data_IF_341827415378
#
_entry.id   IF_341827415378
#
_cell.length_a   1.000
_cell.length_b   1.000
_cell.length_c   1.000
_cell.angle_alpha   90.00
_cell.angle_beta   90.00
_cell.angle_gamma   90.00
#
_symmetry.space_group_name_H-M   'P 1'
#
loop_
_entity.id
_entity.type
_entity.pdbx_description
1 polymer ?
#
# COMPACT_ATOMS: atom_id res chain seq x y z
N UNK A 1 9.83 -1.93 10.71
CA UNK A 1 8.10 -0.94 9.72
C UNK A 1 7.85 -1.70 8.56
N UNK A 2 8.79 -2.86 8.17
CA UNK A 2 8.44 -3.45 7.05
C UNK A 2 7.19 -4.20 7.41
N UNK A 3 7.23 -5.44 7.94
CA UNK A 3 5.59 -5.69 8.06
C UNK A 3 4.57 -5.59 8.76
N UNK A 4 4.64 -4.16 8.93
CA UNK A 4 3.27 -3.56 9.32
C UNK A 4 2.59 -2.66 8.22
N UNK A 5 3.56 -1.82 7.08
CA UNK A 5 3.46 -1.76 5.58
C UNK A 5 3.04 -2.95 4.85
N UNK A 6 3.56 -4.48 5.10
CA UNK A 6 2.89 -5.16 4.27
C UNK A 6 1.57 -5.65 4.83
N UNK A 7 1.36 -5.96 6.23
CA UNK A 7 -0.30 -6.14 6.88
C UNK A 7 -1.78 -4.85 6.44
N UNK A 8 -1.06 -3.62 5.95
CA UNK A 8 -2.05 -2.15 5.52
C UNK A 8 -1.69 -2.82 3.84
N UNK A 9 -1.12 -3.16 3.35
CA UNK A 9 -1.01 -3.53 1.90
C UNK A 9 -1.84 -4.71 1.90
N UNK A 10 -1.77 -5.36 2.66
CA UNK A 10 -2.96 -6.98 2.48
C UNK A 10 -4.00 -6.42 3.08
N UNK A 11 -4.31 -5.79 3.89
CA UNK A 11 -5.70 -4.81 4.00
C UNK A 11 -6.69 -4.28 3.11
N UNK A 12 -5.53 -3.10 2.54
CA UNK A 12 -5.98 -2.80 1.21
C UNK A 12 -6.58 -3.09 0.36
N UNK A 13 -6.04 -4.36 -0.07
CA UNK A 13 -6.19 -5.24 -1.49
C UNK A 13 -7.59 -6.26 -1.06
N UNK A 14 -7.51 -6.83 0.23
CA UNK A 14 -8.53 -7.44 0.75
C UNK A 14 -9.78 -6.16 0.65
N UNK A 15 -9.93 -5.38 0.84
CA UNK A 15 -10.94 -4.28 1.13
C UNK A 15 -11.19 -3.89 -0.45
N UNK A 16 -10.40 -4.28 -1.80
CA UNK A 16 -10.53 -4.27 -2.79
C UNK A 16 -10.08 -2.50 -3.42
N UNK A 17 -9.07 -1.66 -2.57
CA UNK A 17 -8.70 -0.36 -2.82
C UNK A 17 -8.01 -0.57 -3.77
N UNK A 18 -7.70 0.70 -4.51
CA UNK A 18 -7.07 0.84 -5.67
C UNK A 18 -5.55 1.01 -4.95
N UNK A 19 -4.60 1.06 -5.78
CA UNK A 19 -3.17 1.50 -5.43
C UNK A 19 -2.94 2.70 -4.86
N UNK A 20 -3.95 3.73 -5.42
CA UNK A 20 -4.03 5.16 -5.12
C UNK A 20 -4.66 5.69 -4.04
N UNK A 21 -5.84 4.78 -3.30
CA UNK A 21 -6.54 5.11 -2.44
C UNK A 21 -5.44 4.45 -1.20
N UNK A 22 -5.00 3.05 -1.37
CA UNK A 22 -4.26 2.65 -0.81
C UNK A 22 -2.81 3.81 -0.40
N UNK A 23 -2.22 3.89 -1.10
CA UNK A 23 -1.12 4.90 -0.56
C UNK A 23 -1.79 5.99 -0.10
N UNK A 24 -2.62 6.73 -0.44
CA UNK A 24 -3.55 7.79 0.37
C UNK A 24 -3.60 7.43 1.83
N UNK A 25 -3.93 6.52 1.96
CA UNK A 25 -4.34 6.41 3.30
C UNK A 25 -2.82 5.95 4.25
N UNK A 26 -2.11 5.67 3.28
CA UNK A 26 -0.51 5.12 3.93
C UNK A 26 0.27 6.96 4.03
N UNK A 27 -0.26 7.92 3.31
CA UNK A 27 -0.10 9.33 3.55
C UNK A 27 -0.19 9.66 4.79
N UNK A 28 -2.05 9.32 5.03
CA UNK A 28 -2.43 10.19 6.26
C UNK A 28 -1.89 9.10 7.49
N UNK A 29 -1.58 8.26 7.74
CA UNK A 29 -1.17 7.37 8.66
C UNK A 29 0.09 7.81 8.76
N UNK A 30 1.36 8.04 7.92
CA UNK A 30 2.68 7.55 8.01
C UNK A 30 3.52 8.91 7.61
N UNK A 31 2.71 9.64 7.12
CA UNK A 31 3.11 11.24 7.04
C UNK A 31 3.67 10.83 5.28
N UNK A 32 4.98 11.89 4.64
CA UNK A 32 4.83 12.33 3.53
C UNK A 32 6.18 11.39 3.20
N UNK A 33 6.35 10.80 4.45
CA UNK A 33 8.16 9.98 4.17
C UNK A 33 7.82 8.35 4.06
N UNK A 34 6.33 8.03 3.69
CA UNK A 34 6.60 6.85 2.87
C UNK A 34 7.14 6.25 1.50
N UNK A 35 7.46 5.32 0.90
CA UNK A 35 8.58 4.98 -0.07
C UNK A 35 7.41 5.02 -0.97
N UNK A 36 7.92 5.91 -2.43
CA UNK A 36 7.05 6.63 -3.20
C UNK A 36 6.63 4.75 -3.94
N UNK A 37 5.45 5.60 -4.82
CA UNK A 37 4.11 4.88 -6.10
C UNK A 37 4.66 3.54 -6.08
N UNK A 38 6.16 3.19 -6.56
CA UNK A 38 6.61 2.03 -7.63
C UNK A 38 6.87 0.84 -6.93
N UNK A 39 7.03 0.98 -5.22
CA UNK A 39 7.24 -0.08 -5.06
C UNK A 39 5.82 -0.92 -4.90
N UNK A 40 5.21 -0.21 -4.19
CA UNK A 40 3.27 -0.43 -3.78
C UNK A 40 2.99 -0.83 -5.44
N UNK A 41 3.36 -0.44 -6.72
CA UNK A 41 2.58 -0.57 -7.80
C UNK A 41 2.78 -2.08 -8.00
N UNK A 42 4.25 -2.59 -7.88
CA UNK A 42 4.98 -3.72 -8.32
C UNK A 42 4.14 -4.91 -7.06
N UNK A 43 3.93 -4.57 -5.73
CA UNK A 43 2.96 -5.41 -5.02
C UNK A 43 1.50 -5.53 -5.20
N UNK A 44 1.40 -4.25 -5.83
CA UNK A 44 -0.35 -4.79 -5.98
C UNK A 44 -0.41 -5.49 -7.31
N UNK A 45 0.74 -5.19 -8.05
CA UNK A 45 0.72 -5.73 -9.18
C UNK A 45 0.87 -7.69 -9.15
N UNK A 46 1.95 -8.10 -7.88
CA UNK A 46 2.39 -8.99 -7.30
C UNK A 46 0.70 -9.82 -6.60
N UNK A 47 0.16 -9.42 -5.80
CA UNK A 47 -1.31 -9.20 -4.96
C UNK A 47 -2.32 -9.59 -6.10
N UNK A 48 -2.69 -8.53 -7.30
CA UNK A 48 -3.34 -9.53 -8.69
C UNK A 48 -2.50 -10.51 -9.35
N UNK A 49 -3.29 -12.03 -9.10
CA UNK A 49 -3.15 -13.03 -9.87
C UNK A 49 -4.29 -12.74 -10.67
#
# INVERSE_FOLDING_TARGET
NKRHLREVLIFCFNWKKTAAEAHRMLVEVYGNNVPFDKTYREWFRRFKM
#
